data_IF_251887980779
#
_entry.id   IF_251887980779
#
_cell.length_a   1.000
_cell.length_b   1.000
_cell.length_c   1.000
_cell.angle_alpha   90.00
_cell.angle_beta   90.00
_cell.angle_gamma   90.00
#
_symmetry.space_group_name_H-M   'P 1'
#
loop_
_entity.id
_entity.type
_entity.pdbx_description
1 polymer ?
#
# COMPACT_ATOMS: atom_id res chain seq x y z
N UNK A 1 0.50 -20.78 -25.69
CA UNK A 1 -0.12 -19.69 -24.31
C UNK A 1 0.72 -19.87 -23.17
N UNK A 2 1.30 -18.75 -22.86
CA UNK A 2 2.28 -19.55 -21.36
C UNK A 2 1.30 -19.24 -20.25
N UNK A 3 0.92 -20.80 -19.54
CA UNK A 3 0.64 -21.18 -18.53
C UNK A 3 1.30 -20.48 -17.02
N UNK A 4 1.63 -19.73 -16.75
CA UNK A 4 2.31 -18.61 -15.94
C UNK A 4 1.45 -18.71 -14.71
N UNK A 5 1.15 -18.93 -14.08
CA UNK A 5 0.08 -18.52 -12.69
C UNK A 5 0.68 -17.95 -11.52
N UNK A 6 1.88 -18.00 -11.31
CA UNK A 6 2.92 -17.41 -10.17
C UNK A 6 3.31 -16.38 -10.59
N UNK A 7 3.54 -15.12 -9.81
CA UNK A 7 4.44 -13.94 -9.90
C UNK A 7 5.79 -13.92 -9.84
N UNK A 8 6.61 -13.53 -10.62
CA UNK A 8 7.81 -13.40 -10.50
C UNK A 8 8.87 -12.18 -10.05
N UNK A 9 8.33 -11.29 -10.05
CA UNK A 9 8.54 -9.66 -10.16
C UNK A 9 8.00 -8.77 -9.03
N UNK A 10 8.45 -7.86 -8.79
CA UNK A 10 7.55 -6.68 -7.20
C UNK A 10 5.76 -6.48 -8.90
N UNK A 11 6.27 -5.93 -9.46
CA UNK A 11 5.71 -5.51 -10.48
C UNK A 11 4.45 -6.83 -10.82
N UNK A 12 5.14 -7.89 -11.28
CA UNK A 12 3.95 -8.87 -11.15
C UNK A 12 2.95 -9.15 -9.87
N UNK A 13 3.69 -9.13 -9.11
CA UNK A 13 3.25 -9.42 -7.88
C UNK A 13 1.88 -8.21 -7.54
N UNK A 14 2.14 -7.15 -7.65
CA UNK A 14 1.25 -5.86 -7.61
C UNK A 14 0.39 -6.30 -8.73
N UNK A 15 0.35 -6.32 -9.61
CA UNK A 15 -0.43 -6.53 -10.97
C UNK A 15 -1.44 -7.70 -10.70
N UNK A 16 -1.35 -8.86 -10.16
CA UNK A 16 -1.87 -9.84 -9.13
C UNK A 16 -2.57 -9.61 -8.37
N UNK A 17 -2.11 -8.97 -7.09
CA UNK A 17 -2.76 -7.96 -6.15
C UNK A 17 -4.06 -7.30 -6.72
N UNK A 18 -4.43 -6.41 -7.47
CA UNK A 18 -4.94 -5.41 -8.33
C UNK A 18 -6.20 -6.68 -8.80
N UNK A 19 -5.80 -7.60 -9.40
CA UNK A 19 -6.61 -8.65 -9.91
C UNK A 19 -7.38 -9.36 -8.89
N UNK A 20 -6.65 -9.49 -7.93
CA UNK A 20 -7.45 -9.99 -6.35
C UNK A 20 -8.39 -9.04 -6.30
N UNK A 21 -7.86 -7.78 -6.05
CA UNK A 21 -9.52 -7.09 -5.85
C UNK A 21 -10.30 -6.43 -6.78
N UNK A 22 -9.91 -6.59 -8.06
CA UNK A 22 -11.03 -6.56 -9.22
C UNK A 22 -12.02 -7.79 -9.53
N UNK A 23 -11.71 -8.79 -8.93
CA UNK A 23 -12.28 -9.99 -8.94
C UNK A 23 -12.93 -10.22 -7.86
N UNK A 24 -13.51 -9.84 -7.14
CA UNK A 24 -13.60 -9.73 -5.27
C UNK A 24 -15.32 -9.18 -5.44
N UNK A 25 -15.78 -9.96 -4.79
CA UNK A 25 -17.70 -9.87 -4.87
C UNK A 25 -17.95 -8.59 -4.75
N UNK A 26 -16.94 -8.11 -3.38
CA UNK A 26 -17.71 -7.03 -2.19
C UNK A 26 -16.20 -6.79 -1.85
N UNK A 27 -16.83 -5.26 -1.34
CA UNK A 27 -15.47 -4.50 0.00
C UNK A 27 -15.31 -5.52 0.83
N UNK A 28 -14.63 -5.88 1.10
CA UNK A 28 -13.71 -6.54 2.14
C UNK A 28 -12.40 -5.93 2.44
N UNK A 29 -12.14 -6.28 3.93
CA UNK A 29 -10.96 -5.50 4.72
C UNK A 29 -9.33 -6.28 4.19
N UNK A 30 -10.25 -7.91 3.15
CA UNK A 30 -9.12 -8.08 2.57
C UNK A 30 -8.35 -7.49 1.14
N UNK A 31 -9.51 -6.42 0.39
CA UNK A 31 -8.83 -5.59 0.03
C UNK A 31 -7.81 -4.38 -0.07
N UNK A 32 -7.87 -4.04 1.56
CA UNK A 32 -6.69 -3.17 2.21
C UNK A 32 -5.28 -4.38 1.97
N UNK A 33 -5.47 -5.73 2.55
CA UNK A 33 -4.37 -6.46 2.66
C UNK A 33 -4.21 -6.71 1.20
N UNK A 34 -4.55 -6.74 0.18
CA UNK A 34 -4.10 -6.85 -1.23
C UNK A 34 -3.29 -5.70 -1.41
N UNK A 35 -3.85 -4.38 -1.44
CA UNK A 35 -3.86 -3.15 -1.94
C UNK A 35 -1.53 -3.03 -1.13
N UNK A 36 -1.77 -3.41 0.11
CA UNK A 36 -0.89 -2.98 0.98
C UNK A 36 0.52 -4.17 0.47
N UNK A 37 -0.19 -5.31 0.28
CA UNK A 37 0.82 -6.58 -0.37
C UNK A 37 1.15 -6.01 -2.39
N UNK A 38 0.44 -5.26 -2.63
CA UNK A 38 0.90 -4.76 -4.01
C UNK A 38 1.94 -3.41 -3.69
N UNK A 39 1.64 -2.62 -2.57
CA UNK A 39 2.80 -1.74 -2.54
C UNK A 39 4.10 -1.85 -1.83
N UNK A 40 3.79 -2.89 -1.11
CA UNK A 40 5.21 -3.85 -0.34
C UNK A 40 6.10 -4.23 -1.89
N UNK A 41 5.40 -4.65 -2.69
CA UNK A 41 6.24 -5.42 -3.87
C UNK A 41 6.63 -4.44 -4.58
N UNK A 42 6.02 -3.03 -4.70
CA UNK A 42 6.59 -2.18 -5.97
C UNK A 42 7.55 -1.66 -5.11
N UNK A 43 7.27 -0.97 -3.76
CA UNK A 43 8.15 -0.26 -3.20
C UNK A 43 9.45 -1.23 -2.65
N UNK A 44 9.65 -2.45 -2.15
CA UNK A 44 10.73 -3.44 -1.61
C UNK A 44 10.85 -3.46 -0.35
N UNK A 45 9.39 -2.81 0.71
CA UNK A 45 9.76 -3.06 1.75
C UNK A 45 9.87 -4.20 2.70
N UNK A 46 10.91 -4.55 3.54
CA UNK A 46 11.60 -5.76 4.15
C UNK A 46 10.33 -6.15 5.49
N UNK A 47 9.98 -7.43 6.15
CA UNK A 47 9.60 -7.45 7.22
C UNK A 47 9.99 -6.73 8.34
N UNK A 48 9.03 -5.73 8.75
CA UNK A 48 9.58 -4.72 10.12
C UNK A 48 9.95 -2.99 9.37
N UNK A 49 10.44 -3.46 8.28
CA UNK A 49 10.61 -1.54 7.49
C UNK A 49 9.37 -1.18 7.76
N UNK A 50 9.65 0.36 8.13
CA UNK A 50 8.62 1.22 8.78
C UNK A 50 7.73 1.62 7.71
N UNK A 51 6.28 1.97 8.11
CA UNK A 51 5.29 2.64 7.64
C UNK A 51 6.02 4.42 6.86
N UNK A 52 7.05 4.53 7.94
CA UNK A 52 7.39 5.80 6.78
C UNK A 52 8.13 6.07 5.82
N UNK A 53 9.30 4.74 5.94
CA UNK A 53 9.76 4.66 4.81
C UNK A 53 8.92 4.07 3.48
N UNK A 54 7.63 3.41 3.84
CA UNK A 54 6.84 3.58 2.54
C UNK A 54 6.48 4.83 2.38
N UNK A 55 5.70 5.99 2.88
CA UNK A 55 5.49 7.37 2.62
C UNK A 55 6.94 7.37 1.82
N UNK A 56 7.80 7.99 2.40
CA UNK A 56 8.87 8.53 1.57
C UNK A 56 9.50 8.18 0.29
N UNK A 57 9.25 6.30 0.23
CA UNK A 57 9.35 5.86 -1.44
C UNK A 57 8.35 6.40 -2.29
N UNK A 58 6.73 6.04 -1.43
CA UNK A 58 6.08 6.78 -2.63
C UNK A 58 6.31 7.49 -3.02
N UNK A 59 6.26 8.90 -1.86
CA UNK A 59 6.12 10.31 -2.04
C UNK A 59 7.67 10.69 -3.05
N UNK A 60 8.20 10.34 -3.20
CA UNK A 60 9.70 9.72 -4.54
C UNK A 60 8.91 9.79 -6.05
N UNK A 61 8.65 8.66 -5.64
CA UNK A 61 8.10 7.99 -6.92
C UNK A 61 7.03 8.72 -7.38
N UNK A 62 6.19 8.94 -7.20
CA UNK A 62 5.04 10.01 -7.42
C UNK A 62 5.65 11.54 -7.48
N UNK A 63 6.39 11.91 -6.84
CA UNK A 63 7.14 13.66 -6.78
C UNK A 63 6.23 14.20 -5.93
N UNK A 64 5.80 14.13 -5.09
CA UNK A 64 4.81 14.46 -3.81
C UNK A 64 5.34 15.66 -3.22
N UNK A 65 4.84 16.98 -3.39
CA UNK A 65 5.27 18.30 -2.61
C UNK A 65 4.93 17.56 -1.38
N UNK A 66 5.23 18.79 -0.09
CA UNK A 66 4.69 18.70 1.43
C UNK A 66 3.30 18.45 1.81
N UNK A 67 2.50 19.18 0.50
CA UNK A 67 0.93 18.92 1.32
C UNK A 67 0.85 17.40 1.06
N UNK A 68 1.33 16.87 -0.48
CA UNK A 68 0.76 15.44 -0.67
C UNK A 68 1.26 14.78 -0.05
N UNK A 69 2.23 14.70 0.64
CA UNK A 69 3.36 13.50 1.30
C UNK A 69 2.84 13.61 2.82
N UNK A 70 2.13 14.78 3.13
CA UNK A 70 1.17 14.86 4.70
C UNK A 70 -0.23 14.23 4.39
N UNK A 71 -0.73 14.36 3.60
CA UNK A 71 -2.13 13.73 2.99
C UNK A 71 -1.85 11.88 2.66
N UNK A 72 -0.64 11.96 2.02
CA UNK A 72 -0.47 10.74 1.80
C UNK A 72 -0.45 10.06 3.25
N UNK A 73 0.09 10.46 3.98
CA UNK A 73 0.84 10.38 5.42
C UNK A 73 -0.27 10.23 6.40
N UNK A 74 -1.18 10.36 6.42
CA UNK A 74 -2.69 10.73 6.98
C UNK A 74 -3.63 9.13 6.27
N UNK A 75 -3.93 9.13 4.87
CA UNK A 75 -4.67 8.36 4.37
C UNK A 75 -3.65 6.98 4.41
N UNK A 76 -3.03 6.65 4.45
CA UNK A 76 -2.27 5.12 4.14
C UNK A 76 -1.79 5.17 6.01
N UNK A 77 -1.88 5.94 6.78
CA UNK A 77 -2.48 5.80 8.06
C UNK A 77 -3.58 4.54 8.82
N UNK A 78 -4.63 5.32 8.01
CA UNK A 78 -6.23 5.29 8.11
C UNK A 78 -5.92 3.57 7.74
N UNK A 79 -5.35 3.53 6.52
CA UNK A 79 -5.53 2.08 5.95
C UNK A 79 -4.29 1.17 6.38
N UNK A 80 -3.28 1.38 7.21
CA UNK A 80 -2.24 1.04 7.87
C UNK A 80 -3.13 0.25 9.24
N UNK A 81 -3.83 1.20 10.01
CA UNK A 81 -4.33 0.82 11.11
C UNK A 81 -5.50 0.05 10.80
N UNK A 82 -6.53 -0.21 9.76
CA UNK A 82 -7.47 -1.08 9.48
C UNK A 82 -6.78 -2.38 9.34
N UNK A 83 -5.86 -2.69 8.63
CA UNK A 83 -4.80 -3.89 8.26
C UNK A 83 -4.21 -4.26 9.46
N UNK A 84 -3.79 -3.10 10.23
CA UNK A 84 -3.36 -3.79 11.99
C UNK A 84 -4.08 -4.16 12.54
N UNK A 85 -5.60 -3.72 12.41
CA UNK A 85 -6.72 -4.29 13.68
C UNK A 85 -7.12 -5.36 13.03
N UNK A 86 -7.19 -5.68 11.48
CA UNK A 86 -7.63 -7.42 11.34
C UNK A 86 -6.36 -8.04 11.42
N UNK A 87 -5.62 -7.65 11.36
CA UNK A 87 -4.47 -8.91 12.12
C UNK A 87 -3.96 -9.47 13.60
N UNK A 88 -4.83 -8.07 14.40
CA UNK A 88 -4.67 -8.51 15.55
C UNK A 88 -5.95 -8.45 16.26
N UNK A 89 -6.41 -8.44 15.85
CA UNK A 89 -8.27 -9.13 16.73
C UNK A 89 -9.04 -7.85 17.20
N UNK A 90 -8.29 -6.36 16.90
CA UNK A 90 -9.14 -5.59 16.86
C UNK A 90 -10.04 -4.88 15.75
N UNK A 91 -10.63 -5.44 14.74
CA UNK A 91 -11.49 -5.50 13.54
C UNK A 91 -12.63 -5.76 14.32
N UNK A 92 -14.09 -4.77 13.66
CA UNK A 92 -15.27 -5.23 13.72
C UNK A 92 -15.41 -6.74 12.93
N UNK A 93 -15.74 -7.23 12.94
CA UNK A 93 -16.37 -8.49 12.11
C UNK A 93 -18.16 -8.19 12.02
N UNK A 94 -18.14 -8.61 10.80
CA UNK A 94 -19.52 -8.13 10.79
C UNK A 94 -20.29 -9.51 10.42
N UNK A 95 -21.33 -9.38 10.44
CA UNK A 95 -22.29 -10.72 10.38
C UNK A 95 -22.26 -11.45 9.08
N UNK A 96 -21.76 -12.25 8.71
CA UNK A 96 -21.89 -13.15 7.21
C UNK A 96 -23.14 -12.44 6.24
N UNK A 97 -23.79 -12.61 6.99
CA UNK A 97 -25.33 -11.71 5.70
C UNK A 97 -25.35 -10.18 5.38
N UNK A 98 -24.13 -9.56 6.45
CA UNK A 98 -24.34 -8.22 5.91
C UNK A 98 -25.15 -6.84 5.39
N UNK A 99 -26.81 -7.56 6.46
CA UNK A 99 -27.79 -7.26 6.00
C UNK A 99 -27.61 -5.18 7.09
N UNK A 100 -27.73 -4.77 6.18
CA UNK A 100 -27.49 -2.93 6.31
C UNK A 100 -28.76 -2.67 6.68
N UNK A 101 -29.95 -3.21 6.19
CA UNK A 101 -31.50 -2.77 6.65
C UNK A 101 -32.12 -3.04 7.71
N UNK A 102 -31.14 -4.23 8.49
CA UNK A 102 -31.42 -4.17 9.83
C UNK A 102 -30.55 -3.48 10.68
N UNK A 103 -29.71 -3.24 10.69
CA UNK A 103 -28.79 -2.09 11.47
C UNK A 103 -27.55 -1.36 10.47
N UNK A 104 -27.94 -0.45 10.61
CA UNK A 104 -27.66 1.03 10.05
C UNK A 104 -26.09 1.39 10.15
N UNK A 105 -25.37 0.45 11.17
CA UNK A 105 -24.17 1.04 11.68
C UNK A 105 -23.20 0.64 10.57
N UNK A 106 -23.33 -0.74 10.31
CA UNK A 106 -23.05 -1.32 9.44
C UNK A 106 -22.56 -0.77 8.23
N UNK A 107 -23.23 0.77 7.75
CA UNK A 107 -22.91 1.79 6.56
C UNK A 107 -22.29 2.15 6.70
N UNK A 108 -21.94 3.16 7.96
CA UNK A 108 -20.69 3.52 8.31
C UNK A 108 -19.23 2.88 8.10
N UNK A 109 -19.13 1.74 8.71
CA UNK A 109 -18.02 0.68 8.71
C UNK A 109 -18.08 0.34 7.17
N UNK A 110 -18.99 0.19 6.44
CA UNK A 110 -18.56 -0.38 4.92
C UNK A 110 -18.31 1.00 3.60
N UNK A 111 -18.97 1.89 4.63
CA UNK A 111 -18.12 3.36 3.93
C UNK A 111 -16.94 3.36 4.22
N UNK A 112 -16.55 3.64 5.29
CA UNK A 112 -14.79 3.70 5.72
C UNK A 112 -14.07 2.73 4.93
N UNK A 113 -14.66 1.70 4.81
CA UNK A 113 -14.06 0.22 4.19
C UNK A 113 -13.44 0.81 2.87
N UNK A 114 -14.68 1.19 2.01
CA UNK A 114 -14.80 1.05 1.10
C UNK A 114 -13.65 2.72 0.68
N UNK A 115 -13.48 3.81 1.00
CA UNK A 115 -12.52 4.97 1.07
C UNK A 115 -11.30 4.90 1.44
N UNK A 116 -11.18 3.55 2.30
CA UNK A 116 -9.90 3.38 2.74
C UNK A 116 -9.63 2.35 1.69
N UNK A 117 -9.99 1.22 1.39
CA UNK A 117 -9.62 0.45 -0.01
C UNK A 117 -9.74 1.45 -1.51
N UNK A 118 -10.18 2.14 -1.47
CA UNK A 118 -10.17 3.12 -2.86
C UNK A 118 -9.30 4.01 -2.66
N UNK A 119 -8.83 4.44 -1.54
CA UNK A 119 -7.44 5.01 -1.33
C UNK A 119 -6.18 3.95 -1.74
N UNK A 120 -5.91 3.12 -1.11
CA UNK A 120 -5.05 1.89 -1.44
C UNK A 120 -5.13 1.26 -3.22
N UNK A 121 -6.07 0.85 -3.41
CA UNK A 121 -6.36 0.70 -4.66
C UNK A 121 -5.69 1.67 -5.59
N UNK A 122 -6.47 2.98 -5.27
CA UNK A 122 -6.09 3.98 -6.25
C UNK A 122 -4.79 4.07 -6.28
N UNK A 123 -3.94 4.57 -5.06
CA UNK A 123 -2.49 4.77 -5.05
C UNK A 123 -1.40 3.05 -5.57
N UNK A 124 -1.84 2.07 -5.76
CA UNK A 124 -1.05 1.15 -6.34
C UNK A 124 -1.36 1.55 -7.93
N UNK A 125 -2.34 1.51 -8.31
CA UNK A 125 -2.42 2.29 -9.40
C UNK A 125 -2.02 3.10 -10.13
N UNK A 126 -1.47 4.82 -9.34
CA UNK A 126 -0.78 5.46 -9.45
C UNK A 126 0.46 5.25 -9.41
N UNK A 127 0.58 4.54 -8.96
CA UNK A 127 2.54 3.88 -8.78
C UNK A 127 2.35 3.01 -10.04
N UNK A 128 1.87 2.01 -10.41
CA UNK A 128 2.13 1.25 -11.39
C UNK A 128 2.22 2.10 -12.70
N UNK A 129 1.14 3.21 -12.79
CA UNK A 129 1.62 3.74 -14.41
C UNK A 129 2.34 4.85 -13.80
N UNK A 130 3.07 5.36 -12.58
CA UNK A 130 4.33 6.38 -12.45
C UNK A 130 5.70 4.95 -13.18
N UNK A 131 5.74 3.96 -12.91
CA UNK A 131 6.16 2.98 -13.41
C UNK A 131 6.51 3.23 -14.55
N UNK A 132 5.40 2.98 -15.76
CA UNK A 132 5.14 2.92 -16.64
C UNK A 132 5.89 4.19 -17.45
N UNK A 133 5.15 5.30 -16.61
CA UNK A 133 5.49 6.60 -17.63
C UNK A 133 7.14 6.82 -17.49
N UNK A 134 7.73 6.53 -16.93
CA UNK A 134 9.13 6.64 -16.48
C UNK A 134 10.28 5.29 -17.23
N UNK A 135 9.09 4.24 -17.81
CA UNK A 135 10.02 2.98 -18.45
C UNK A 135 10.37 2.40 -17.80
N UNK A 136 10.10 2.23 -16.39
CA UNK A 136 10.54 1.18 -15.31
C UNK A 136 10.17 0.23 -15.34
N UNK A 137 10.83 -1.32 -14.94
CA UNK A 137 10.33 -2.10 -15.23
C UNK A 137 10.18 -3.08 -12.91
N UNK A 138 10.60 -1.56 -12.43
CA UNK A 138 10.51 -2.02 -10.67
C UNK A 138 11.38 -0.77 -10.51
N UNK A 139 11.90 -0.83 -8.81
CA UNK A 139 12.39 -0.24 -8.19
C UNK A 139 13.57 -0.87 -7.56
N UNK A 140 14.61 -0.36 -8.17
CA UNK A 140 16.21 -0.55 -7.14
C UNK A 140 16.17 0.60 -6.09
N UNK A 141 16.32 -0.22 -4.80
CA UNK A 141 16.73 0.75 -3.37
C UNK A 141 17.87 0.31 -2.95
N UNK A 142 18.85 1.08 -2.71
CA UNK A 142 19.99 1.43 -2.00
C UNK A 142 19.59 2.27 -1.27
N UNK A 143 20.22 1.68 0.55
CA UNK A 143 20.21 2.83 1.03
C UNK A 143 21.72 3.16 1.74
N UNK A 144 22.37 4.31 1.79
CA UNK A 144 23.32 4.93 1.71
C UNK A 144 23.57 5.59 3.07
N UNK A 145 25.10 5.32 3.91
CA UNK A 145 25.18 6.10 4.60
C UNK A 145 26.87 6.19 4.99
N UNK A 146 27.07 7.76 4.98
CA UNK A 146 28.54 8.08 5.07
C UNK A 146 28.64 8.56 6.22
N UNK A 147 29.60 8.91 6.47
CA UNK A 147 30.26 9.32 7.92
C UNK A 147 31.51 10.80 7.86
N UNK A 148 31.75 11.30 8.30
CA UNK A 148 32.20 13.23 7.76
C UNK A 148 33.72 12.46 9.02
N UNK A 149 34.78 12.54 8.28
CA UNK A 149 36.02 13.22 9.23
C UNK A 149 36.13 14.74 9.80
N UNK A 150 36.35 14.89 10.93
CA UNK A 150 37.20 16.23 11.12
C UNK A 150 38.35 16.21 10.48
N UNK A 151 38.68 17.21 10.18
CA UNK A 151 39.81 17.85 9.05
C UNK A 151 41.04 18.18 10.32
N UNK A 152 40.68 17.58 11.56
CA UNK A 152 42.26 17.87 12.10
C UNK A 152 43.40 16.98 12.43
N UNK A 153 43.25 15.88 11.23
CA UNK A 153 44.36 15.43 11.41
C UNK A 153 45.30 15.15 9.82
N UNK A 154 45.33 16.43 9.75
CA UNK A 154 46.73 16.87 8.55
C UNK A 154 47.30 17.31 9.23
N UNK A 155 48.40 16.78 9.51
CA UNK A 155 49.69 16.99 10.34
C UNK A 155 50.68 16.81 9.16
#
# INVERSE_FOLDING_TARGET
MGVRQRAESGVEKAIFSVLHICCGADADVVWVIWAFHALEAIYGTKVGEGFTNLVERISTLLKLDAQGKRMLKKHLREMYDCRSSFVHGGYRVHHPMKNEIMDQSLNEDFKKLLEVSQFGFNLVVLSLQALVENGWYGLKIEEQMSGVLSDDFSV
#
